data_IF_180454315230
#
_entry.id   IF_180454315230
#
_cell.length_a   1.000
_cell.length_b   1.000
_cell.length_c   1.000
_cell.angle_alpha   90.00
_cell.angle_beta   90.00
_cell.angle_gamma   90.00
#
_symmetry.space_group_name_H-M   'P 1'
#
loop_
_entity.id
_entity.type
_entity.pdbx_description
1 polymer ?
#
# COMPACT_ATOMS: atom_id res chain seq x y z
N UNK A 1 -21.62 18.34 -10.85
CA UNK A 1 -22.89 18.79 -10.71
C UNK A 1 -23.18 20.39 -9.96
N UNK A 2 -22.72 20.66 -8.74
CA UNK A 2 -22.92 22.31 -9.02
C UNK A 2 -23.00 23.29 -9.75
N UNK A 3 -21.22 23.29 -10.07
CA UNK A 3 -20.66 24.14 -11.52
C UNK A 3 -21.94 24.21 -12.60
N UNK A 4 -22.04 23.12 -12.95
CA UNK A 4 -23.32 22.92 -14.33
C UNK A 4 -24.28 22.84 -13.78
N UNK A 5 -25.06 22.91 -12.63
CA UNK A 5 -26.84 23.23 -12.29
C UNK A 5 -26.43 25.09 -12.01
N UNK A 6 -25.49 25.87 -11.88
CA UNK A 6 -25.50 27.02 -11.37
C UNK A 6 -24.70 28.49 -12.21
N UNK A 7 -24.61 27.58 -13.48
CA UNK A 7 -23.26 27.84 -14.33
C UNK A 7 -22.23 28.92 -13.87
N UNK A 8 -21.79 28.43 -12.54
CA UNK A 8 -20.63 29.27 -11.86
C UNK A 8 -19.29 28.67 -12.89
N UNK A 9 -18.56 29.36 -12.52
CA UNK A 9 -17.10 29.40 -13.78
C UNK A 9 -16.51 28.76 -12.66
N UNK A 10 -15.15 27.76 -12.82
CA UNK A 10 -13.87 27.35 -11.92
C UNK A 10 -13.24 28.83 -11.57
N UNK A 11 -13.33 29.84 -12.24
CA UNK A 11 -12.50 30.62 -11.41
C UNK A 11 -13.14 31.64 -10.79
N UNK A 12 -14.13 31.78 -10.61
CA UNK A 12 -15.22 32.41 -9.80
C UNK A 12 -15.10 31.71 -8.60
N UNK A 13 -15.32 30.50 -8.60
CA UNK A 13 -15.27 29.73 -7.38
C UNK A 13 -13.68 29.35 -6.50
N UNK A 14 -12.68 29.33 -7.36
CA UNK A 14 -10.75 29.64 -7.64
C UNK A 14 -11.04 31.06 -6.19
N UNK A 15 -11.34 31.85 -6.97
CA UNK A 15 -11.64 33.42 -6.58
C UNK A 15 -11.99 33.15 -5.20
N UNK A 16 -13.22 33.28 -4.85
CA UNK A 16 -13.77 32.88 -3.50
C UNK A 16 -13.45 32.11 -2.44
N UNK A 17 -12.70 30.90 -3.07
CA UNK A 17 -11.55 30.14 -2.44
C UNK A 17 -10.60 29.98 -1.66
N UNK A 18 -9.96 31.41 -2.22
CA UNK A 18 -8.50 31.58 -2.31
C UNK A 18 -7.39 30.67 -3.42
N UNK A 19 -7.66 29.66 -4.06
CA UNK A 19 -7.29 28.98 -4.81
C UNK A 19 -6.81 29.81 -5.58
N UNK A 20 -5.78 28.74 -6.75
CA UNK A 20 -5.64 29.31 -8.11
C UNK A 20 -6.38 28.79 -9.11
N UNK A 21 -7.17 28.82 -10.08
CA UNK A 21 -7.83 28.58 -11.16
C UNK A 21 -7.51 27.35 -11.34
N UNK A 22 -6.25 27.31 -11.96
CA UNK A 22 -5.07 25.64 -12.45
C UNK A 22 -5.41 24.67 -11.15
N UNK A 23 -5.29 25.73 -9.51
CA UNK A 23 -5.61 23.89 -8.77
C UNK A 23 -6.79 23.62 -8.26
N UNK A 24 -7.70 24.63 -8.21
CA UNK A 24 -9.31 24.15 -8.38
C UNK A 24 -9.34 22.78 -9.95
N UNK A 25 -9.28 23.36 -10.85
CA UNK A 25 -9.34 22.49 -12.33
C UNK A 25 -8.50 21.14 -11.59
N UNK A 26 -7.27 20.98 -11.65
CA UNK A 26 -6.32 20.02 -11.31
C UNK A 26 -7.49 18.95 -9.96
N UNK A 27 -7.74 19.65 -9.09
CA UNK A 27 -8.32 18.90 -8.24
C UNK A 27 -9.85 18.62 -8.66
N UNK A 28 -10.35 18.95 -9.35
CA UNK A 28 -11.53 18.68 -10.25
C UNK A 28 -11.46 17.66 -11.16
N UNK A 29 -10.49 17.71 -11.40
CA UNK A 29 -9.75 16.19 -12.76
C UNK A 29 -9.30 15.27 -12.37
N UNK A 30 -9.15 15.02 -10.78
CA UNK A 30 -8.40 13.92 -10.23
C UNK A 30 -7.01 14.30 -9.80
N UNK A 31 -6.78 15.19 -10.43
CA UNK A 31 -4.54 15.50 -10.99
C UNK A 31 -4.27 16.62 -9.69
N UNK A 32 -4.85 16.55 -8.94
CA UNK A 32 -3.96 17.45 -7.97
C UNK A 32 -3.34 16.24 -6.72
N UNK A 33 -1.78 16.98 -6.79
CA UNK A 33 -0.73 16.18 -6.26
C UNK A 33 -0.39 16.26 -4.83
N UNK A 34 -1.16 17.67 -4.50
CA UNK A 34 -0.71 17.77 -2.63
C UNK A 34 -2.17 17.72 -1.84
N UNK A 35 -2.07 17.38 -0.62
CA UNK A 35 -2.89 17.38 0.24
C UNK A 35 -3.85 17.49 -0.08
N UNK A 36 -5.18 17.39 -0.03
CA UNK A 36 -6.46 17.55 -0.40
C UNK A 36 -7.63 18.36 0.40
N UNK A 37 -6.86 18.06 1.61
CA UNK A 37 -7.58 18.58 3.07
C UNK A 37 -7.81 20.23 3.02
N UNK A 38 -7.00 21.11 2.49
CA UNK A 38 -7.23 22.33 2.99
C UNK A 38 -8.01 22.51 1.55
N UNK A 39 -8.42 22.35 0.45
CA UNK A 39 -9.15 22.83 -0.58
C UNK A 39 -10.33 22.37 -0.49
N UNK A 40 -10.46 21.01 -0.15
CA UNK A 40 -11.90 20.15 0.67
C UNK A 40 -12.99 21.33 1.46
N UNK A 41 -12.07 21.18 2.56
CA UNK A 41 -12.64 22.14 3.52
C UNK A 41 -13.08 23.28 3.15
N UNK A 42 -12.48 23.67 2.01
CA UNK A 42 -12.66 25.58 1.55
C UNK A 42 -14.06 25.38 0.74
N UNK A 43 -13.69 23.96 -0.42
CA UNK A 43 -15.20 23.94 -1.16
C UNK A 43 -16.16 23.55 -0.45
N UNK A 44 -16.19 22.88 0.61
CA UNK A 44 -17.66 22.30 1.55
C UNK A 44 -17.73 24.17 2.05
N UNK A 45 -17.24 24.82 2.96
CA UNK A 45 -17.48 25.68 3.19
C UNK A 45 -18.22 26.63 2.43
N UNK A 46 -17.99 26.96 0.97
CA UNK A 46 -18.58 27.44 -0.10
C UNK A 46 -19.91 27.15 -0.84
N UNK A 47 -19.86 25.65 -0.67
CA UNK A 47 -20.63 24.79 -0.84
C UNK A 47 -22.25 25.00 0.30
N UNK A 48 -21.85 24.75 1.22
CA UNK A 48 -22.39 25.20 2.69
C UNK A 48 -23.30 26.26 2.38
N UNK A 49 -22.45 27.37 2.32
CA UNK A 49 -22.84 29.02 2.72
C UNK A 49 -23.93 29.17 1.25
N UNK A 50 -23.58 28.54 -0.33
CA UNK A 50 -24.94 28.65 -0.97
C UNK A 50 -26.40 27.60 -0.89
N UNK A 51 -26.02 26.75 0.35
CA UNK A 51 -27.56 25.49 0.31
C UNK A 51 -28.03 26.23 1.59
N UNK A 52 -27.48 26.96 2.16
CA UNK A 52 -28.05 27.72 3.67
C UNK A 52 -28.08 26.20 4.60
N UNK A 53 -27.74 24.79 4.34
CA UNK A 53 -28.19 23.99 5.76
C UNK A 53 -26.15 24.06 6.64
N UNK A 54 -26.73 23.98 7.57
CA UNK A 54 -25.33 24.39 8.41
C UNK A 54 -24.72 23.09 8.58
N UNK A 55 -24.00 22.88 7.93
CA UNK A 55 -23.14 21.58 7.71
C UNK A 55 -21.90 22.10 9.12
N UNK A 56 -22.40 21.26 10.36
CA UNK A 56 -21.36 21.27 11.78
C UNK A 56 -19.74 20.62 10.89
N UNK A 57 -19.09 21.57 10.68
CA UNK A 57 -17.58 21.11 10.53
C UNK A 57 -16.92 20.77 12.20
N UNK A 58 -16.30 19.77 11.77
CA UNK A 58 -15.48 19.23 13.11
C UNK A 58 -14.38 20.72 13.56
N UNK A 59 -14.45 21.09 14.86
CA UNK A 59 -13.47 21.84 15.34
C UNK A 59 -12.14 21.54 14.65
N UNK A 60 -11.33 22.82 14.41
CA UNK A 60 -9.80 22.86 13.44
C UNK A 60 -9.47 22.35 14.23
N UNK A 61 -7.99 21.60 14.05
CA UNK A 61 -7.29 20.45 15.16
C UNK A 61 -6.91 21.85 15.81
N UNK A 62 -6.71 22.09 17.17
CA UNK A 62 -6.06 22.47 17.57
C UNK A 62 -4.00 22.65 17.69
N UNK A 63 -3.56 23.54 17.44
CA UNK A 63 -2.02 23.59 17.32
C UNK A 63 -1.19 23.36 18.67
N UNK A 64 -1.24 21.96 18.46
CA UNK A 64 0.01 21.68 19.79
C UNK A 64 -0.29 19.84 20.10
N UNK A 65 -1.01 19.57 19.60
CA UNK A 65 -1.09 17.67 19.91
C UNK A 65 -0.20 17.43 18.78
N UNK A 66 1.07 17.28 19.17
CA UNK A 66 1.79 15.74 18.20
C UNK A 66 1.79 14.68 19.33
N UNK A 67 0.20 14.12 19.47
CA UNK A 67 0.32 13.01 19.65
C UNK A 67 0.36 12.10 18.75
N UNK A 68 1.31 11.11 18.11
CA UNK A 68 0.92 10.29 16.62
C UNK A 68 0.32 9.42 17.01
N UNK A 69 -0.80 9.72 16.42
CA UNK A 69 -2.01 9.30 15.79
C UNK A 69 -1.14 8.11 14.35
N UNK A 70 -0.47 7.05 14.22
CA UNK A 70 0.02 6.11 13.31
C UNK A 70 -1.59 6.76 12.24
N UNK A 71 -0.61 6.99 11.26
CA UNK A 71 -1.46 7.64 9.91
C UNK A 71 -2.35 5.94 9.26
N UNK A 72 -3.59 6.69 9.16
CA UNK A 72 -4.55 5.99 9.50
C UNK A 72 -4.28 5.72 7.55
N UNK A 73 -4.84 3.94 7.53
CA UNK A 73 -4.36 3.57 6.16
C UNK A 73 -5.58 4.38 5.28
N UNK A 74 -4.65 4.57 4.24
CA UNK A 74 -5.80 5.04 2.99
C UNK A 74 -5.92 4.04 1.69
N UNK A 75 -7.01 3.46 2.01
CA UNK A 75 -7.61 2.29 0.63
C UNK A 75 -7.82 3.72 -0.71
N UNK A 76 -6.28 3.59 -1.09
CA UNK A 76 -6.66 4.66 -2.45
C UNK A 76 -7.37 3.31 -3.45
N UNK A 77 -7.35 3.74 -4.94
CA UNK A 77 -7.69 2.68 -6.04
C UNK A 77 -6.35 1.37 -6.10
N UNK A 78 -5.20 1.97 -6.12
CA UNK A 78 -3.65 1.43 -6.17
C UNK A 78 -3.28 0.46 -4.76
N UNK A 79 -4.01 0.82 -3.90
CA UNK A 79 -3.64 0.32 -2.44
C UNK A 79 -5.02 -0.93 -2.46
N UNK A 80 -6.01 -1.11 -3.17
CA UNK A 80 -7.23 -2.09 -3.29
C UNK A 80 -6.85 -2.95 -4.46
N UNK A 81 -6.16 -2.41 -5.02
CA UNK A 81 -5.96 -3.66 -6.61
C UNK A 81 -4.95 -4.25 -5.77
N UNK A 82 -3.83 -4.00 -4.69
CA UNK A 82 -2.57 -4.48 -4.07
C UNK A 82 -3.22 -5.35 -2.92
N UNK A 83 -3.98 -5.35 -2.17
CA UNK A 83 -4.79 -5.97 -1.61
C UNK A 83 -5.59 -7.06 -1.91
N UNK A 84 -6.01 -6.41 -3.32
CA UNK A 84 -6.65 -7.96 -3.79
C UNK A 84 -6.42 -9.04 -4.73
N UNK A 85 -4.49 -8.60 -5.16
CA UNK A 85 -4.02 -9.51 -5.04
C UNK A 85 -3.89 -10.61 -4.71
N UNK A 86 -3.30 -10.09 -3.55
CA UNK A 86 -2.63 -10.57 -1.82
C UNK A 86 -3.89 -11.36 -1.47
N UNK A 87 -4.72 -11.03 -1.27
CA UNK A 87 -6.34 -12.30 -1.10
C UNK A 87 -6.75 -13.32 -1.82
N UNK A 88 -6.53 -12.84 -3.52
CA UNK A 88 -7.07 -13.73 -4.45
C UNK A 88 -5.66 -14.89 -4.37
N UNK A 89 -4.15 -14.48 -4.26
CA UNK A 89 -3.46 -15.43 -4.45
C UNK A 89 -3.43 -16.51 -2.67
N UNK A 90 -3.85 -15.85 -1.61
CA UNK A 90 -3.70 -16.79 -0.34
C UNK A 90 -5.02 -17.70 -0.63
N UNK A 91 -6.30 -16.96 -1.62
CA UNK A 91 -7.62 -17.87 -1.30
C UNK A 91 -7.68 -19.24 -2.29
N UNK A 92 -6.41 -18.33 -3.36
CA UNK A 92 -6.46 -19.94 -4.63
C UNK A 92 -5.13 -20.72 -4.12
N UNK A 93 -4.74 -20.12 -3.45
CA UNK A 93 -3.44 -20.81 -3.27
C UNK A 93 -2.40 -20.65 -4.72
N UNK A 94 -2.55 -19.58 -5.27
CA UNK A 94 -1.81 -18.81 -6.87
C UNK A 94 -0.35 -18.19 -6.15
N UNK A 95 0.30 -17.57 -7.45
CA UNK A 95 1.14 -16.99 -6.80
C UNK A 95 0.50 -15.70 -8.29
N UNK A 96 0.93 -14.24 -7.03
CA UNK A 96 0.31 -13.01 -7.31
C UNK A 96 1.65 -12.06 -7.67
N UNK A 97 1.83 -11.58 -8.76
CA UNK A 97 2.71 -10.63 -9.24
C UNK A 97 2.24 -9.26 -9.21
N UNK A 98 2.75 -8.00 -8.05
CA UNK A 98 2.38 -6.74 -8.26
C UNK A 98 3.33 -6.06 -8.74
N UNK A 99 3.24 -5.21 -10.35
CA UNK A 99 4.34 -4.42 -11.02
C UNK A 99 3.40 -2.60 -10.69
N UNK A 100 4.08 -2.20 -10.37
CA UNK A 100 3.68 -0.45 -10.18
C UNK A 100 5.00 0.46 -10.12
N UNK A 101 4.82 1.92 -10.84
CA UNK A 101 5.99 2.55 -10.42
C UNK A 101 5.93 3.01 -8.45
N UNK A 102 7.60 3.30 -8.38
CA UNK A 102 8.00 3.85 -6.97
C UNK A 102 6.87 4.77 -6.55
N UNK A 103 6.87 4.76 -5.47
CA UNK A 103 5.55 5.52 -4.50
C UNK A 103 4.17 5.82 -4.94
N UNK A 104 3.76 4.50 -5.69
CA UNK A 104 2.11 4.39 -5.54
C UNK A 104 2.00 3.37 -4.20
N UNK A 105 2.71 3.50 -2.95
CA UNK A 105 2.15 2.93 -1.82
C UNK A 105 2.26 1.11 -1.97
N UNK A 106 2.66 0.39 -2.88
CA UNK A 106 2.97 -0.94 -2.70
C UNK A 106 2.95 -1.45 -1.62
N UNK A 107 4.66 -0.97 -0.96
CA UNK A 107 4.74 -1.76 0.52
C UNK A 107 3.93 -0.94 1.77
N UNK A 108 3.44 0.10 1.71
CA UNK A 108 2.62 0.05 2.68
C UNK A 108 1.21 -0.69 2.19
N UNK A 109 0.65 -0.83 1.15
CA UNK A 109 -0.44 -1.82 1.76
C UNK A 109 -0.31 -3.30 1.73
N UNK A 110 0.60 -3.42 1.00
CA UNK A 110 1.53 -4.98 1.74
C UNK A 110 1.86 -5.37 3.12
N UNK A 111 2.62 -3.97 3.42
CA UNK A 111 3.04 -4.27 4.83
C UNK A 111 1.20 -4.22 5.67
N UNK A 112 0.52 -3.35 5.03
CA UNK A 112 -0.88 -3.97 6.01
C UNK A 112 -1.13 -4.94 5.83
N UNK A 113 -1.41 -5.63 4.51
CA UNK A 113 -1.68 -6.99 4.35
C UNK A 113 -1.13 -7.74 5.26
N UNK A 114 0.03 -8.02 5.39
CA UNK A 114 0.71 -8.69 6.75
C UNK A 114 0.49 -8.91 7.79
N UNK A 115 -0.10 -7.72 8.70
CA UNK A 115 -0.70 -7.75 9.66
C UNK A 115 -2.03 -8.64 10.01
N UNK A 116 -2.54 -9.53 8.68
CA UNK A 116 -3.69 -10.70 8.54
C UNK A 116 -2.81 -11.43 8.91
N UNK A 117 -3.84 -12.65 9.74
CA UNK A 117 -2.91 -13.93 10.29
C UNK A 117 -2.91 -14.93 9.22
N UNK A 118 -1.49 -15.61 9.42
CA UNK A 118 -1.05 -16.41 7.94
C UNK A 118 -0.76 -15.77 6.68
N UNK A 119 0.08 -15.00 7.03
CA UNK A 119 0.50 -13.99 6.08
C UNK A 119 2.06 -13.29 6.75
N UNK A 120 2.93 -13.96 6.26
CA UNK A 120 4.69 -13.78 6.42
C UNK A 120 4.86 -12.24 5.12
N UNK A 121 5.94 -11.51 5.65
CA UNK A 121 5.90 -10.47 4.88
C UNK A 121 7.71 -10.71 4.92
N UNK A 122 8.73 -10.33 3.74
CA UNK A 122 9.93 -10.22 4.03
C UNK A 122 9.97 -9.08 2.84
N UNK A 123 10.99 -8.74 3.26
CA UNK A 123 11.39 -7.43 1.81
C UNK A 123 12.58 -7.66 1.53
N UNK A 124 13.18 -7.70 0.18
CA UNK A 124 14.59 -8.25 -0.50
C UNK A 124 15.55 -7.19 -0.70
N UNK A 125 16.77 -7.57 -0.70
CA UNK A 125 17.96 -6.51 -0.78
C UNK A 125 18.52 -6.76 -1.79
N UNK A 126 19.65 -5.92 -2.45
CA UNK A 126 20.75 -6.51 -3.36
C UNK A 126 21.86 -7.32 -3.01
N UNK A 127 22.08 -6.82 -1.31
CA UNK A 127 23.02 -6.99 -0.33
C UNK A 127 22.67 -8.53 0.26
N UNK A 128 21.54 -8.98 0.09
CA UNK A 128 20.90 -10.48 0.70
C UNK A 128 21.41 -11.56 -0.49
N UNK A 129 22.03 -12.36 0.65
CA UNK A 129 22.44 -13.78 0.10
C UNK A 129 21.51 -14.98 0.52
N UNK A 130 21.67 -16.01 -1.14
CA UNK A 130 20.89 -16.88 -0.59
C UNK A 130 20.53 -17.65 0.75
N UNK A 131 21.28 -17.38 1.43
CA UNK A 131 21.07 -17.54 3.02
C UNK A 131 20.40 -16.76 3.59
N UNK A 132 20.94 -15.77 3.34
CA UNK A 132 19.71 -14.52 4.03
C UNK A 132 18.37 -14.74 3.94
N UNK A 133 18.28 -14.70 2.68
CA UNK A 133 17.07 -15.23 1.90
C UNK A 133 16.45 -16.38 2.81
N UNK A 134 16.96 -17.63 2.74
CA UNK A 134 16.18 -18.39 3.50
C UNK A 134 16.18 -18.12 5.18
N UNK A 135 16.56 -17.74 5.16
CA UNK A 135 16.45 -16.66 6.96
C UNK A 135 15.35 -15.96 7.10
N UNK A 136 15.25 -15.05 6.42
CA UNK A 136 14.29 -14.24 6.30
C UNK A 136 12.43 -14.85 6.54
N UNK A 137 12.67 -15.73 5.27
CA UNK A 137 11.32 -16.66 5.14
C UNK A 137 11.03 -17.21 6.29
N UNK A 138 12.36 -18.25 7.08
CA UNK A 138 12.35 -19.07 8.21
C UNK A 138 11.70 -18.10 9.64
N UNK A 139 12.14 -17.19 9.83
CA UNK A 139 11.95 -15.91 10.62
C UNK A 139 10.66 -15.20 10.80
N UNK A 140 10.26 -15.15 9.05
CA UNK A 140 9.06 -14.94 8.87
C UNK A 140 7.92 -15.84 9.11
N UNK A 141 7.79 -16.51 8.70
CA UNK A 141 6.86 -17.64 9.39
C UNK A 141 7.11 -18.41 10.78
N UNK A 142 7.91 -18.12 11.34
CA UNK A 142 8.07 -18.66 12.90
C UNK A 142 8.82 -19.93 13.02
N UNK A 143 9.77 -20.30 11.78
CA UNK A 143 10.17 -21.83 12.13
C UNK A 143 11.87 -20.77 12.78
N UNK A 144 12.27 -21.88 13.94
CA UNK A 144 13.42 -21.59 14.40
C UNK A 144 14.86 -21.44 13.08
N UNK A 145 15.50 -21.20 13.78
CA UNK A 145 16.89 -20.44 12.86
C UNK A 145 17.85 -22.00 12.46
N UNK A 146 17.30 -22.39 11.03
CA UNK A 146 17.73 -23.40 10.72
C UNK A 146 18.99 -23.59 10.33
N UNK A 147 19.69 -24.93 11.64
CA UNK A 147 21.16 -25.28 11.36
C UNK A 147 20.78 -26.66 9.93
N UNK A 148 22.23 -26.41 9.87
CA UNK A 148 22.38 -27.17 8.04
C UNK A 148 22.65 -26.49 7.19
N UNK A 149 22.60 -27.25 5.72
CA UNK A 149 22.58 -26.79 4.16
C UNK A 149 21.29 -25.78 4.15
N UNK A 150 21.34 -25.45 2.98
CA UNK A 150 20.47 -24.26 2.06
C UNK A 150 19.05 -25.52 1.88
N UNK A 151 19.73 -26.17 1.19
CA UNK A 151 18.61 -27.61 0.72
C UNK A 151 17.98 -28.23 1.89
N UNK A 152 18.62 -28.44 3.28
CA UNK A 152 17.38 -28.63 4.25
C UNK A 152 16.49 -27.65 4.64
N UNK A 153 17.06 -26.51 4.85
CA UNK A 153 16.47 -25.46 5.21
C UNK A 153 14.94 -25.13 4.50
N UNK A 154 15.36 -24.60 3.26
CA UNK A 154 14.36 -25.19 1.73
C UNK A 154 13.34 -25.90 1.95
N UNK A 155 14.01 -27.04 2.29
CA UNK A 155 12.98 -28.59 2.37
C UNK A 155 11.66 -28.28 3.86
N UNK A 156 12.47 -27.51 4.83
CA UNK A 156 11.48 -27.17 6.08
C UNK A 156 10.50 -25.77 5.89
N UNK A 157 11.20 -25.54 5.50
CA UNK A 157 10.13 -24.16 4.46
C UNK A 157 8.96 -24.76 4.01
N UNK A 158 9.34 -25.65 2.75
CA UNK A 158 8.62 -26.33 1.98
C UNK A 158 7.11 -26.85 2.51
N UNK A 159 7.96 -28.23 3.58
CA UNK A 159 6.76 -28.82 4.39
C UNK A 159 6.20 -28.20 5.36
N UNK A 160 6.56 -26.57 5.60
CA UNK A 160 5.86 -25.79 6.80
C UNK A 160 4.61 -25.03 5.74
N UNK A 161 4.95 -24.78 4.27
CA UNK A 161 3.94 -24.37 3.79
C UNK A 161 2.99 -25.69 3.17
N UNK A 162 3.19 -26.49 2.85
CA UNK A 162 2.46 -27.83 2.41
C UNK A 162 1.44 -27.96 3.51
N UNK A 163 2.01 -27.72 4.85
CA UNK A 163 1.20 -28.47 5.98
C UNK A 163 -0.10 -27.41 6.58
N UNK A 164 0.62 -26.26 6.46
CA UNK A 164 -0.13 -24.92 6.85
C UNK A 164 -0.57 -24.00 5.92
N UNK A 165 -1.41 -24.78 4.87
CA UNK A 165 -2.62 -24.22 3.12
C UNK A 165 -3.33 -22.69 4.14
N UNK A 166 -3.00 -22.07 3.28
CA UNK A 166 -3.36 -21.00 3.27
C UNK A 166 -2.74 -19.74 3.73
N UNK A 167 -1.66 -20.35 4.11
CA UNK A 167 -0.68 -19.22 4.23
C UNK A 167 -0.10 -18.59 3.01
N UNK A 168 -0.01 -16.91 2.85
CA UNK A 168 0.40 -15.99 1.90
C UNK A 168 2.07 -15.79 2.37
N UNK A 169 3.28 -15.85 1.86
CA UNK A 169 4.42 -15.41 1.52
C UNK A 169 4.83 -14.18 0.85
N UNK A 170 4.59 -12.91 1.08
CA UNK A 170 5.02 -11.75 0.37
C UNK A 170 6.09 -11.49 0.66
N UNK A 171 7.00 -11.24 -0.79
CA UNK A 171 8.05 -10.94 -0.88
C UNK A 171 8.18 -9.39 -1.78
N UNK A 172 8.47 -8.35 -0.47
CA UNK A 172 8.61 -7.19 -1.31
C UNK A 172 10.01 -6.77 -2.26
N UNK A 173 9.90 -6.25 -3.01
CA UNK A 173 11.37 -5.65 -3.45
C UNK A 173 11.98 -6.57 -4.33
N UNK A 174 10.88 -7.45 -4.81
CA UNK A 174 11.75 -8.62 -5.46
C UNK A 174 12.16 -8.60 -6.73
N UNK A 175 12.56 -7.63 -7.30
CA UNK A 175 12.86 -7.14 -8.71
C UNK A 175 14.65 -7.24 -8.02
N UNK A 176 15.00 -7.70 -6.98
CA UNK A 176 16.45 -7.92 -6.52
C UNK A 176 16.92 -8.93 -6.71
N UNK A 177 15.96 -9.81 -6.71
CA UNK A 177 15.85 -11.27 -6.61
C UNK A 177 15.90 -11.89 -8.35
N UNK A 178 15.91 -10.78 -8.81
CA UNK A 178 15.95 -11.16 -10.81
C UNK A 178 17.10 -10.90 -11.64
N UNK A 179 18.13 -10.18 -10.31
CA UNK A 179 19.15 -9.57 -11.73
C UNK A 179 20.04 -10.79 -12.05
N UNK A 180 20.88 -10.81 -12.95
CA UNK A 180 21.87 -12.11 -13.70
C UNK A 180 22.37 -12.36 -12.70
N UNK A 181 22.69 -12.21 -11.49
CA UNK A 181 24.11 -12.99 -10.55
C UNK A 181 23.21 -13.71 -9.53
N UNK A 182 21.67 -13.80 -9.79
CA UNK A 182 20.77 -14.15 -8.12
C UNK A 182 19.65 -15.35 -8.76
N UNK A 183 20.24 -15.91 -10.09
CA UNK A 183 19.32 -17.01 -10.20
C UNK A 183 19.50 -17.66 -8.97
N UNK A 184 20.04 -18.25 -8.05
CA UNK A 184 19.95 -18.90 -7.13
C UNK A 184 19.13 -19.26 -6.02
N UNK A 185 18.55 -17.45 -6.16
CA UNK A 185 17.79 -16.93 -4.50
C UNK A 185 16.47 -17.40 -5.78
N UNK A 186 16.02 -17.19 -6.96
CA UNK A 186 14.75 -17.95 -7.63
C UNK A 186 14.84 -19.07 -7.73
N UNK A 187 15.90 -20.31 -7.60
CA UNK A 187 15.91 -21.77 -7.91
C UNK A 187 15.09 -22.13 -6.34
N UNK A 188 15.88 -20.77 -5.26
CA UNK A 188 14.77 -21.38 -3.43
C UNK A 188 13.94 -21.78 -4.02
N UNK A 189 12.87 -20.09 -4.51
CA UNK A 189 11.81 -19.99 -4.21
C UNK A 189 10.86 -20.78 -4.98
N UNK A 190 11.31 -21.40 -6.15
CA UNK A 190 10.87 -22.23 -7.35
C UNK A 190 10.90 -23.54 -6.47
N UNK A 191 11.87 -23.81 -5.17
CA UNK A 191 11.96 -25.09 -4.79
C UNK A 191 11.15 -25.21 -3.03
N UNK A 192 10.55 -23.99 -3.00
CA UNK A 192 9.37 -24.33 -2.05
C UNK A 192 7.65 -24.34 -2.15
N UNK A 193 8.10 -23.84 -3.62
CA UNK A 193 6.62 -23.53 -4.50
C UNK A 193 6.77 -24.48 -5.60
#
# INVERSE_FOLDING_TARGET
GYIVAQRTSIAAIAKEIGYSRVTVSRYLAGKYDSDPTGIEAKLAAFLAGQTGEEVELPPPPEPGQKGGQKPRFYESRDAKAVLGVCQSSQEYIGLGIVVARSGYGKTYALREYAKLPRVAYIECDDTMSSRDLVEAIERSIGLPNGYGTIWRRVNGIREFFNTNRGYLLIIDEADTLVSKHTQKKMEILRAIF
#
